data_IF_536294273439
#
_entry.id   IF_536294273439
#
_cell.length_a   1.000
_cell.length_b   1.000
_cell.length_c   1.000
_cell.angle_alpha   90.00
_cell.angle_beta   90.00
_cell.angle_gamma   90.00
#
_symmetry.space_group_name_H-M   'P 1'
#
loop_
_entity.id
_entity.type
_entity.pdbx_description
1 polymer ?
#
# COMPACT_ATOMS: atom_id res chain seq x y z
N UNK A 1 17.42 12.85 46.52
CA UNK A 1 16.67 13.68 46.07
C UNK A 1 15.64 12.77 45.19
N UNK A 2 14.31 12.93 46.40
CA UNK A 2 12.99 12.22 45.50
C UNK A 2 12.64 13.83 44.71
N UNK A 3 11.56 13.14 43.88
CA UNK A 3 10.92 14.44 42.56
C UNK A 3 9.52 13.40 42.77
N UNK A 4 8.87 14.00 43.52
CA UNK A 4 7.48 13.80 43.93
C UNK A 4 6.69 14.03 42.53
N UNK A 5 5.72 13.34 42.54
CA UNK A 5 4.26 13.72 41.54
C UNK A 5 3.54 14.81 41.80
N UNK A 6 3.27 15.11 40.77
CA UNK A 6 2.19 16.22 40.47
C UNK A 6 1.24 15.83 39.38
N UNK A 7 0.50 14.87 39.91
CA UNK A 7 -1.18 15.05 39.12
C UNK A 7 -1.39 16.22 38.47
N UNK A 8 -2.12 16.11 36.77
CA UNK A 8 -3.20 16.99 36.21
C UNK A 8 -4.07 16.70 35.83
N UNK A 9 -4.92 16.63 36.29
CA UNK A 9 -6.25 15.56 35.31
C UNK A 9 -7.27 16.56 34.58
N UNK A 10 -7.68 16.25 33.47
CA UNK A 10 -9.43 16.69 32.49
C UNK A 10 -8.92 16.32 30.99
N UNK A 11 -9.38 16.03 30.01
CA UNK A 11 -9.77 16.36 28.88
C UNK A 11 -9.44 14.82 27.98
N UNK A 12 -11.27 14.34 28.29
CA UNK A 12 -11.48 13.81 27.57
C UNK A 12 -12.04 13.60 25.70
N UNK A 13 -10.84 13.16 24.65
CA UNK A 13 -11.63 13.29 23.38
C UNK A 13 -12.42 12.24 22.72
N UNK A 14 -13.25 12.88 22.71
CA UNK A 14 -14.90 11.99 22.36
C UNK A 14 -14.59 11.27 20.91
N UNK A 15 -15.27 10.32 20.72
CA UNK A 15 -15.19 9.30 19.67
C UNK A 15 -16.12 9.81 18.52
N UNK A 16 -15.48 9.77 17.44
CA UNK A 16 -16.35 9.95 16.34
C UNK A 16 -16.18 9.07 15.43
N UNK A 17 -17.53 8.74 14.91
CA UNK A 17 -18.09 7.54 14.26
C UNK A 17 -18.04 8.14 13.01
N UNK A 18 -17.66 6.96 11.90
CA UNK A 18 -17.84 6.94 10.67
C UNK A 18 -19.03 7.17 10.29
N UNK A 19 -19.39 8.21 9.44
CA UNK A 19 -20.73 8.34 8.66
C UNK A 19 -20.67 7.71 7.39
N UNK A 20 -21.12 6.74 6.79
CA UNK A 20 -21.89 6.05 5.61
C UNK A 20 -22.13 7.38 4.51
N UNK A 21 -20.91 7.73 3.55
CA UNK A 21 -21.29 8.67 1.94
C UNK A 21 -21.32 7.57 1.25
N UNK A 22 -23.01 7.56 0.86
CA UNK A 22 -23.24 6.35 0.19
C UNK A 22 -24.30 7.77 -0.75
N UNK A 23 -23.25 7.61 -2.16
CA UNK A 23 -23.52 8.75 -3.30
C UNK A 23 -24.78 8.00 -3.96
N UNK A 24 -25.95 8.67 -3.43
CA UNK A 24 -27.63 8.35 -4.47
C UNK A 24 -27.19 8.73 -5.70
N UNK A 25 -27.60 7.60 -6.17
CA UNK A 25 -28.43 8.06 -7.84
C UNK A 25 -30.07 8.98 -7.65
N UNK A 26 -30.23 9.72 -9.12
CA UNK A 26 -31.44 10.37 -9.04
C UNK A 26 -32.25 9.13 -9.32
N UNK A 27 -33.71 8.93 -8.64
CA UNK A 27 -35.03 8.08 -9.10
C UNK A 27 -35.67 9.19 -10.06
N UNK A 28 -35.97 8.69 -11.34
CA UNK A 28 -37.34 9.33 -11.98
C UNK A 28 -38.32 8.58 -12.47
N UNK A 29 -38.90 9.23 -11.96
CA UNK A 29 -40.59 8.66 -12.01
C UNK A 29 -40.87 8.79 -13.71
N UNK A 30 -41.81 7.69 -14.35
CA UNK A 30 -42.27 7.85 -15.41
C UNK A 30 -43.74 6.98 -15.55
N UNK A 31 -44.84 7.54 -15.60
CA UNK A 31 -46.66 7.31 -15.33
C UNK A 31 -46.34 5.52 -16.36
N UNK A 32 -46.97 4.27 -16.42
CA UNK A 32 -48.00 4.25 -17.23
C UNK A 32 -48.61 4.73 -18.11
N UNK A 33 -48.67 4.02 -19.33
CA UNK A 33 -50.09 3.62 -20.03
C UNK A 33 -49.35 2.46 -21.32
N UNK A 34 -50.05 1.44 -21.68
CA UNK A 34 -49.79 0.35 -22.44
C UNK A 34 -50.31 0.77 -23.99
N UNK A 35 -50.09 -0.47 -24.92
CA UNK A 35 -51.07 -1.08 -26.02
C UNK A 35 -50.24 -2.40 -26.32
N UNK A 36 -50.75 -3.48 -26.73
CA UNK A 36 -50.28 -4.79 -27.12
C UNK A 36 -50.34 -4.87 -28.54
N UNK A 37 -49.38 -5.97 -28.79
CA UNK A 37 -49.74 -6.70 -30.01
C UNK A 37 -48.93 -8.19 -30.30
N UNK A 38 -49.74 -9.31 -30.30
CA UNK A 38 -49.49 -10.77 -30.44
C UNK A 38 -48.42 -10.97 -31.93
N UNK A 39 -47.91 -12.27 -31.86
CA UNK A 39 -47.97 -12.71 -32.92
C UNK A 39 -46.45 -13.95 -33.01
N UNK A 40 -46.31 -14.94 -32.33
CA UNK A 40 -46.21 -16.50 -32.68
C UNK A 40 -45.37 -16.76 -33.40
N UNK A 41 -44.54 -18.07 -34.01
CA UNK A 41 -44.35 -18.79 -33.27
C UNK A 41 -43.39 -19.65 -33.52
N UNK A 42 -42.86 -20.36 -32.93
CA UNK A 42 -42.19 -22.09 -33.26
C UNK A 42 -40.64 -21.92 -33.99
N UNK A 43 -39.89 -22.50 -32.80
CA UNK A 43 -39.07 -23.63 -32.76
C UNK A 43 -37.63 -23.56 -33.92
N UNK A 44 -36.35 -23.70 -32.74
CA UNK A 44 -35.12 -24.23 -33.25
C UNK A 44 -34.48 -24.73 -32.05
N UNK A 45 -34.28 -25.66 -32.49
CA UNK A 45 -33.84 -27.15 -31.16
C UNK A 45 -32.69 -26.67 -31.63
N UNK A 46 -31.81 -25.61 -30.74
CA UNK A 46 -30.13 -25.66 -30.63
C UNK A 46 -30.05 -25.95 -29.30
N UNK A 47 -29.30 -27.21 -29.21
CA UNK A 47 -28.54 -27.79 -28.16
C UNK A 47 -27.30 -27.39 -28.54
N UNK A 48 -27.16 -25.69 -27.62
CA UNK A 48 -26.59 -24.59 -27.11
C UNK A 48 -26.54 -25.01 -25.83
N UNK A 49 -25.45 -25.51 -24.83
CA UNK A 49 -25.01 -25.82 -23.25
C UNK A 49 -25.13 -24.53 -23.01
N UNK A 50 -26.66 -24.08 -22.70
CA UNK A 50 -26.67 -22.79 -22.16
C UNK A 50 -26.19 -22.36 -20.59
N UNK A 51 -25.03 -21.74 -20.73
CA UNK A 51 -24.59 -20.81 -19.79
C UNK A 51 -25.31 -19.56 -19.25
N UNK A 52 -26.26 -19.68 -19.46
CA UNK A 52 -27.42 -18.93 -18.99
C UNK A 52 -27.54 -19.43 -17.71
N UNK A 53 -27.59 -18.48 -16.63
CA UNK A 53 -27.58 -18.59 -15.29
C UNK A 53 -26.33 -19.28 -14.06
N UNK A 54 -25.55 -19.27 -15.39
CA UNK A 54 -24.28 -19.74 -14.03
C UNK A 54 -23.94 -18.93 -12.95
N UNK A 55 -24.01 -17.51 -13.41
CA UNK A 55 -23.84 -16.32 -12.57
C UNK A 55 -24.79 -16.66 -11.07
N UNK A 56 -26.18 -17.79 -11.02
CA UNK A 56 -26.96 -17.66 -10.32
C UNK A 56 -26.90 -18.52 -9.76
N UNK A 57 -25.79 -19.45 -9.59
CA UNK A 57 -25.22 -20.50 -8.78
C UNK A 57 -25.02 -19.99 -7.25
N UNK A 58 -25.89 -20.40 -6.60
CA UNK A 58 -25.37 -20.11 -5.21
C UNK A 58 -23.78 -19.84 -5.06
N UNK A 59 -22.83 -18.82 -4.66
CA UNK A 59 -21.93 -18.90 -4.22
C UNK A 59 -21.85 -19.48 -2.77
N UNK A 60 -21.21 -20.19 -2.52
CA UNK A 60 -20.82 -21.42 -1.18
C UNK A 60 -20.11 -20.33 -0.29
N UNK A 61 -20.68 -19.79 1.11
CA UNK A 61 -19.95 -19.01 1.38
C UNK A 61 -18.58 -19.41 2.32
N UNK A 62 -17.48 -19.15 1.50
CA UNK A 62 -16.47 -19.96 1.99
C UNK A 62 -15.81 -18.90 3.34
N UNK A 63 -15.51 -19.86 3.92
CA UNK A 63 -15.08 -19.27 5.17
C UNK A 63 -13.48 -18.40 5.10
N UNK A 64 -13.77 -17.55 5.46
CA UNK A 64 -12.02 -16.65 5.11
C UNK A 64 -10.85 -17.13 6.30
N UNK A 65 -9.93 -17.67 5.57
CA UNK A 65 -8.72 -17.75 6.09
C UNK A 65 -8.42 -16.86 7.20
N UNK A 66 -7.85 -17.42 8.17
CA UNK A 66 -7.38 -16.48 9.80
C UNK A 66 -6.35 -15.55 8.59
N UNK A 67 -6.26 -14.72 8.79
CA UNK A 67 -4.99 -13.57 9.16
C UNK A 67 -4.22 -13.27 9.95
N UNK A 68 -3.10 -12.77 9.82
CA UNK A 68 -2.01 -12.28 10.98
C UNK A 68 -2.42 -10.77 10.86
N UNK A 69 -2.42 -10.76 12.95
CA UNK A 69 -2.96 -9.26 13.43
C UNK A 69 -1.45 -8.39 12.50
N UNK A 70 -0.51 -8.83 12.26
CA UNK A 70 0.46 -8.09 12.39
C UNK A 70 1.25 -7.54 11.50
N UNK A 71 0.79 -8.60 9.93
CA UNK A 71 1.27 -8.67 8.22
C UNK A 71 -0.16 -8.73 7.51
N UNK A 72 -1.21 -9.06 7.66
CA UNK A 72 -2.25 -9.51 7.15
C UNK A 72 -1.69 -10.55 6.77
N UNK A 73 -0.64 -11.58 6.77
CA UNK A 73 -1.16 -12.57 5.54
C UNK A 73 -1.86 -14.04 6.30
N UNK A 74 -2.07 -14.55 5.18
CA UNK A 74 -3.02 -15.74 6.31
C UNK A 74 -2.02 -16.43 6.57
N UNK A 75 -2.82 -17.00 7.90
CA UNK A 75 -1.10 -17.25 9.09
C UNK A 75 -0.79 -18.83 8.84
N UNK A 76 -1.40 -19.51 7.99
CA UNK A 76 -0.49 -21.15 7.03
C UNK A 76 0.90 -20.73 6.90
N UNK A 77 0.50 -19.34 5.80
CA UNK A 77 1.91 -18.92 5.01
C UNK A 77 2.75 -17.64 6.00
N UNK A 78 2.19 -17.60 6.84
CA UNK A 78 2.74 -16.00 8.07
C UNK A 78 4.21 -16.52 8.40
N UNK A 79 5.23 -15.33 7.78
CA UNK A 79 6.61 -15.53 8.33
C UNK A 79 6.68 -15.13 10.15
N UNK A 80 5.98 -13.77 10.31
CA UNK A 80 6.12 -13.33 11.64
C UNK A 80 6.83 -14.36 13.20
N UNK A 81 6.07 -15.46 13.28
CA UNK A 81 6.02 -16.34 14.12
C UNK A 81 8.13 -16.36 13.66
N UNK A 82 8.60 -17.02 12.92
CA UNK A 82 9.72 -17.09 12.94
C UNK A 82 10.72 -15.57 12.69
N UNK A 83 10.16 -14.15 12.43
CA UNK A 83 11.00 -13.46 12.69
C UNK A 83 11.60 -13.03 13.82
N UNK A 84 12.73 -11.78 13.79
CA UNK A 84 13.44 -11.74 15.56
C UNK A 84 11.60 -11.14 16.26
N UNK A 85 11.98 -11.57 17.45
CA UNK A 85 11.50 -10.83 18.57
C UNK A 85 12.15 -9.72 18.64
N UNK A 86 13.11 -9.22 18.46
CA UNK A 86 13.54 -7.70 18.28
C UNK A 86 14.28 -7.47 17.31
N UNK A 87 14.24 -5.32 16.77
CA UNK A 87 14.27 -5.24 15.78
C UNK A 87 15.61 -5.49 15.16
N UNK A 88 16.42 -5.42 14.50
CA UNK A 88 17.67 -5.00 14.14
C UNK A 88 18.26 -3.94 14.22
N UNK A 89 18.94 -3.60 14.81
CA UNK A 89 20.37 -2.35 14.20
C UNK A 89 20.97 -1.97 13.34
N UNK A 90 20.48 -0.79 12.72
CA UNK A 90 20.79 -0.58 11.51
C UNK A 90 21.10 0.93 11.90
N UNK A 91 21.92 1.47 11.35
CA UNK A 91 22.21 2.89 11.47
C UNK A 91 22.00 3.91 10.31
N UNK A 92 21.74 2.84 8.99
CA UNK A 92 20.85 3.28 7.94
C UNK A 92 19.47 3.74 8.04
N UNK A 93 18.83 4.74 7.28
CA UNK A 93 17.77 4.99 7.85
C UNK A 93 16.98 4.74 6.59
N UNK A 94 15.94 3.60 6.53
CA UNK A 94 15.25 3.63 5.32
C UNK A 94 13.79 4.05 4.39
N UNK A 95 13.71 4.46 3.62
CA UNK A 95 12.07 5.38 2.86
C UNK A 95 11.96 3.81 2.20
N UNK A 96 10.78 3.58 2.11
CA UNK A 96 10.25 2.69 0.99
C UNK A 96 8.46 3.60 0.26
N UNK A 97 9.06 3.68 -0.91
CA UNK A 97 8.17 4.42 -1.53
C UNK A 97 7.03 3.29 -2.58
N UNK A 98 6.33 2.88 -2.01
CA UNK A 98 5.39 2.00 -2.39
C UNK A 98 3.97 2.70 -3.22
N UNK A 99 3.66 1.60 -4.34
CA UNK A 99 1.98 2.42 -5.24
C UNK A 99 1.12 1.90 -4.04
N UNK A 100 -0.07 3.15 -4.32
CA UNK A 100 -1.58 2.58 -3.88
C UNK A 100 -1.88 0.82 -4.23
N UNK A 101 -1.51 0.95 -5.17
CA UNK A 101 -2.50 -0.48 -5.58
C UNK A 101 -1.37 -1.80 -5.34
N UNK A 102 -0.43 -1.81 -4.28
CA UNK A 102 0.82 -2.39 -3.81
C UNK A 102 0.38 -2.52 -2.59
N UNK A 103 -0.02 -1.66 -1.69
CA UNK A 103 -1.07 -2.07 -0.68
C UNK A 103 -2.42 -2.66 -0.20
N UNK A 104 -2.59 -3.50 -1.58
CA UNK A 104 -3.82 -4.22 -1.52
C UNK A 104 -3.12 -5.62 -1.74
N UNK A 105 -2.08 -6.33 -2.09
CA UNK A 105 -1.42 -7.19 -2.50
C UNK A 105 -1.03 -8.12 -1.14
N UNK A 106 -2.11 -9.11 -0.76
CA UNK A 106 -2.08 -10.50 -0.16
C UNK A 106 -0.58 -10.80 0.21
N UNK A 107 0.63 -10.65 -0.08
CA UNK A 107 2.11 -11.21 -0.05
C UNK A 107 2.60 -10.24 0.10
N UNK A 108 2.49 -8.87 0.56
CA UNK A 108 3.65 -7.76 1.05
C UNK A 108 4.74 -7.98 1.64
N UNK A 109 5.84 -7.72 1.23
CA UNK A 109 6.71 -8.33 2.20
C UNK A 109 7.33 -6.50 2.95
N UNK A 110 6.85 -5.64 2.68
CA UNK A 110 6.91 -4.20 3.64
C UNK A 110 6.76 -4.18 4.96
N UNK A 111 5.85 -5.17 4.87
CA UNK A 111 5.22 -4.84 6.41
C UNK A 111 5.96 -6.01 7.83
N UNK A 112 6.67 -7.17 6.99
CA UNK A 112 7.49 -7.97 7.45
C UNK A 112 8.63 -7.36 7.70
N UNK A 113 9.05 -6.04 6.58
CA UNK A 113 10.75 -5.58 6.93
C UNK A 113 10.23 -4.32 8.19
N UNK A 114 9.35 -3.95 7.76
CA UNK A 114 8.78 -2.64 8.93
C UNK A 114 9.06 -3.32 10.37
N UNK A 115 8.47 -4.06 10.25
CA UNK A 115 8.06 -4.62 11.46
C UNK A 115 9.83 -5.82 12.15
N UNK A 116 10.43 -5.85 11.55
CA UNK A 116 11.52 -6.11 11.79
C UNK A 116 12.98 -5.36 11.71
N UNK A 117 12.34 -3.71 11.85
CA UNK A 117 13.49 -2.62 11.74
C UNK A 117 12.91 -1.36 12.84
N UNK A 118 13.52 -0.61 13.40
CA UNK A 118 13.28 0.45 14.48
C UNK A 118 12.40 1.51 13.51
N UNK A 119 11.53 1.54 14.79
CA UNK A 119 10.24 2.74 13.85
C UNK A 119 11.32 3.96 13.33
N UNK A 120 11.60 4.29 14.01
CA UNK A 120 12.46 5.66 13.10
C UNK A 120 13.32 5.32 12.35
N UNK A 121 13.52 4.14 12.14
CA UNK A 121 14.70 3.91 10.45
C UNK A 121 13.84 3.08 9.68
N UNK A 122 12.59 3.01 9.48
CA UNK A 122 11.86 2.59 8.23
C UNK A 122 10.15 3.33 8.23
N UNK A 123 10.68 4.15 7.47
CA UNK A 123 9.32 5.03 7.26
C UNK A 123 8.76 4.54 5.53
N UNK A 124 7.38 4.13 5.37
CA UNK A 124 6.70 3.65 4.37
C UNK A 124 6.03 4.61 3.76
N UNK A 125 6.01 5.44 2.50
CA UNK A 125 5.41 6.42 1.34
C UNK A 125 4.85 5.85 0.72
N UNK A 126 3.26 5.72 0.75
CA UNK A 126 2.51 5.08 -0.30
C UNK A 126 2.20 6.58 -1.41
N UNK A 127 2.04 6.27 -2.17
CA UNK A 127 1.85 7.37 -3.00
C UNK A 127 2.35 7.15 -4.34
N UNK A 128 1.99 7.86 -5.72
CA UNK A 128 2.64 7.80 -7.46
C UNK A 128 3.38 9.15 -7.68
N UNK A 129 2.63 10.50 -6.82
CA UNK A 129 3.56 11.25 -7.43
C UNK A 129 3.93 12.27 -5.45
N UNK A 130 4.89 12.56 -5.70
CA UNK A 130 5.67 13.13 -4.71
C UNK A 130 6.20 14.21 -5.04
N UNK A 131 5.64 15.72 -4.43
CA UNK A 131 6.00 17.23 -4.50
C UNK A 131 6.59 17.76 -3.38
N UNK A 132 7.73 18.69 -3.35
CA UNK A 132 8.25 19.69 -2.08
C UNK A 132 7.08 20.17 -1.54
N UNK A 133 6.23 20.24 -1.63
CA UNK A 133 4.63 20.95 -0.80
C UNK A 133 3.58 20.00 -0.61
N UNK A 134 3.69 18.64 -1.13
CA UNK A 134 3.59 16.91 -0.63
C UNK A 134 3.69 16.81 0.90
N UNK A 135 4.87 16.48 0.77
CA UNK A 135 5.94 15.70 1.38
C UNK A 135 7.16 16.51 1.48
N UNK A 136 7.12 17.58 3.03
CA UNK A 136 8.46 18.45 3.06
C UNK A 136 9.50 17.32 3.62
N UNK A 137 8.79 15.89 4.42
CA UNK A 137 9.63 15.30 5.03
C UNK A 137 10.96 14.35 4.04
N UNK A 138 10.34 13.57 2.98
CA UNK A 138 10.75 13.47 1.63
C UNK A 138 11.46 14.30 1.04
N UNK A 139 10.93 14.93 0.72
CA UNK A 139 11.89 16.61 -0.05
C UNK A 139 13.27 16.47 0.76
N UNK A 140 13.14 16.95 2.06
CA UNK A 140 13.98 17.14 3.00
C UNK A 140 15.38 15.76 2.83
N UNK A 141 14.58 14.52 3.44
CA UNK A 141 15.54 13.54 2.78
C UNK A 141 16.09 13.52 1.33
N UNK A 142 15.85 13.74 0.19
CA UNK A 142 15.97 13.65 -1.04
C UNK A 142 17.19 14.66 -1.25
N UNK A 143 17.11 15.83 -0.49
CA UNK A 143 18.32 16.84 -1.06
C UNK A 143 19.51 16.34 0.51
N UNK A 144 19.33 15.88 1.22
CA UNK A 144 20.49 15.15 2.09
C UNK A 144 22.00 14.56 1.53
N UNK A 145 22.88 14.63 1.73
CA UNK A 145 23.57 14.31 1.15
C UNK A 145 23.96 12.85 1.86
N UNK A 146 24.53 11.81 1.15
CA UNK A 146 24.63 10.34 1.78
C UNK A 146 23.45 9.36 1.61
N UNK A 147 22.46 9.86 0.87
CA UNK A 147 21.00 9.73 0.39
C UNK A 147 21.50 9.00 -0.55
N UNK A 148 21.03 7.31 -0.94
CA UNK A 148 21.06 6.76 -2.18
C UNK A 148 19.61 6.68 -2.58
N UNK A 149 19.32 6.46 -4.14
CA UNK A 149 18.35 6.09 -4.58
C UNK A 149 18.41 4.88 -5.37
N UNK A 150 17.63 3.59 -5.43
CA UNK A 150 17.60 2.67 -6.07
C UNK A 150 16.37 2.31 -7.15
N UNK A 151 16.08 1.80 -8.00
CA UNK A 151 17.19 1.89 -8.67
C UNK A 151 16.90 3.42 -9.75
N UNK A 152 18.65 3.70 -10.19
CA UNK A 152 18.77 4.57 -11.38
C UNK A 152 19.36 4.17 -12.54
N UNK A 153 19.74 5.26 -13.49
CA UNK A 153 20.34 4.97 -14.77
C UNK A 153 21.68 5.03 -14.35
N UNK A 154 22.32 6.20 -13.39
CA UNK A 154 23.31 6.28 -12.99
C UNK A 154 24.08 5.43 -11.27
N UNK A 155 22.57 4.45 -11.34
CA UNK A 155 23.09 3.61 -10.03
C UNK A 155 24.09 2.92 -10.44
N UNK A 156 25.42 3.15 -9.21
CA UNK A 156 26.49 2.41 -9.02
C UNK A 156 26.45 1.75 -7.89
N UNK A 157 27.32 0.21 -7.83
CA UNK A 157 27.30 -0.65 -6.60
C UNK A 157 27.68 -0.13 -5.50
N UNK A 158 27.09 -0.57 -4.74
CA UNK A 158 27.31 -0.07 -3.09
C UNK A 158 28.21 0.01 -2.73
N UNK A 159 28.92 -1.62 -3.03
CA UNK A 159 30.40 -1.43 -2.72
C UNK A 159 31.47 -1.23 -3.41
N UNK A 160 31.49 -0.97 -4.71
CA UNK A 160 32.44 0.06 -5.29
C UNK A 160 32.78 1.27 -4.37
N UNK A 161 31.15 2.13 -4.56
CA UNK A 161 31.24 3.65 -3.42
C UNK A 161 31.92 3.37 -2.38
N UNK A 162 31.80 2.15 -1.83
CA UNK A 162 31.99 2.35 -0.21
C UNK A 162 33.68 2.18 -0.65
N UNK A 163 34.16 1.60 -1.54
CA UNK A 163 35.63 1.35 -1.31
C UNK A 163 36.19 2.71 -1.69
N UNK A 164 35.90 4.09 -2.61
CA UNK A 164 36.23 5.44 -3.07
C UNK A 164 35.79 6.25 -1.83
N UNK A 165 34.54 6.10 -0.92
CA UNK A 165 34.41 7.02 -0.34
C UNK A 165 34.01 6.18 1.07
N UNK A 166 34.61 6.01 2.10
CA UNK A 166 34.19 5.04 3.01
C UNK A 166 32.97 5.58 3.88
N UNK A 167 31.96 6.65 3.53
CA UNK A 167 31.49 7.45 3.85
C UNK A 167 29.93 6.38 3.67
N UNK A 168 29.19 5.47 4.69
CA UNK A 168 28.11 4.95 4.29
C UNK A 168 26.80 5.98 4.11
N UNK A 169 25.98 5.26 3.45
CA UNK A 169 24.95 6.42 3.00
C UNK A 169 23.79 6.32 4.20
N UNK A 170 23.94 6.97 4.69
CA UNK A 170 22.60 7.40 6.19
C UNK A 170 21.69 7.10 5.39
N UNK A 171 20.77 7.64 4.62
CA UNK A 171 19.56 6.84 3.89
C UNK A 171 19.38 6.51 3.05
N UNK A 172 18.85 5.39 2.38
CA UNK A 172 18.31 4.72 1.34
C UNK A 172 17.33 4.94 1.14
N UNK A 173 16.63 5.19 0.20
CA UNK A 173 15.26 5.56 -0.59
C UNK A 173 15.20 4.39 -1.72
N UNK A 174 14.16 3.27 -1.29
CA UNK A 174 14.03 1.92 -2.33
C UNK A 174 12.56 2.29 -2.58
N UNK A 175 12.23 1.86 -4.27
CA UNK A 175 10.98 2.11 -5.00
C UNK A 175 10.22 0.52 -4.91
N UNK A 176 9.44 0.38 -4.10
CA UNK A 176 8.96 -1.12 -4.04
C UNK A 176 7.72 -1.03 -5.53
N UNK A 177 7.87 -2.13 -6.21
CA UNK A 177 6.94 -2.22 -7.25
C UNK A 177 7.80 -3.43 -8.33
N UNK A 178 7.23 -3.66 -9.46
CA UNK A 178 7.66 -4.05 -10.34
C UNK A 178 8.66 -3.49 -11.07
N UNK A 179 9.62 -3.41 -12.19
CA UNK A 179 10.68 -2.48 -12.60
C UNK A 179 9.42 -1.46 -13.27
N UNK A 180 8.83 -2.09 -14.12
CA UNK A 180 7.68 -0.63 -15.20
C UNK A 180 7.48 0.17 -14.43
N UNK A 181 6.75 -0.37 -13.13
CA UNK A 181 6.23 0.93 -12.02
C UNK A 181 7.07 1.59 -11.27
N UNK A 182 8.55 0.71 -11.08
CA UNK A 182 9.45 1.54 -10.58
C UNK A 182 9.73 2.55 -11.03
N UNK A 183 10.39 2.16 -12.50
CA UNK A 183 10.36 3.22 -13.69
C UNK A 183 9.36 4.20 -13.31
N UNK A 184 8.19 4.39 -13.07
CA UNK A 184 7.04 5.02 -13.75
C UNK A 184 7.14 6.08 -12.43
N UNK A 185 7.33 5.68 -11.24
CA UNK A 185 7.18 6.57 -9.96
C UNK A 185 8.59 7.67 -10.08
N UNK A 186 9.72 6.96 -10.52
CA UNK A 186 10.99 7.36 -10.10
C UNK A 186 10.64 8.31 -11.24
N UNK A 187 10.08 9.00 -12.72
CA UNK A 187 10.70 9.46 -13.62
C UNK A 187 9.47 10.85 -13.75
N UNK A 188 8.18 10.31 -12.68
CA UNK A 188 7.47 11.17 -12.42
C UNK A 188 7.70 12.08 -11.62
N UNK A 189 8.29 11.89 -10.41
CA UNK A 189 9.09 12.16 -9.55
C UNK A 189 10.45 13.08 -9.72
N UNK A 190 10.72 14.71 -9.94
CA UNK A 190 11.91 15.62 -9.95
C UNK A 190 13.14 15.33 -8.62
N UNK A 191 12.13 14.95 -7.78
CA UNK A 191 12.94 14.88 -6.15
C UNK A 191 13.68 13.97 -6.41
N UNK A 192 13.59 12.33 -7.12
CA UNK A 192 14.34 11.62 -6.91
C UNK A 192 15.43 11.23 -7.73
N UNK A 193 15.56 12.75 -8.51
CA UNK A 193 17.04 12.43 -9.10
C UNK A 193 17.75 13.64 -8.67
N UNK A 194 17.41 14.20 -7.57
CA UNK A 194 18.30 14.76 -6.26
C UNK A 194 19.55 14.32 -5.56
N UNK A 195 19.22 12.66 -5.35
CA UNK A 195 20.08 11.65 -4.67
C UNK A 195 21.01 11.40 -5.34
N UNK A 196 22.08 11.19 -5.36
CA UNK A 196 23.24 10.66 -6.03
C UNK A 196 24.01 9.55 -5.67
#
# INVERSE_FOLDING_TARGET
MEWQNEEQTLGDPSVRSPGDSRCQTPAKAGQEEGVGSEVATLGMEADRTSVDGLWELPVEPAEQRPECSYCSWPQKVCLCPFLRVHPLHISTHLYIIQRPADESKQLWTVPLLASCLPQEKCNVKIGHCFSEERDLELSAVCRKPYTLIYPGDEAANLNEFILDSPVYPSTIIIIDGIWSQAKDIFYKNSLFRLPK
#
